data_IF_141044776460
#
_entry.id   IF_141044776460
#
_cell.length_a   1.000
_cell.length_b   1.000
_cell.length_c   1.000
_cell.angle_alpha   90.00
_cell.angle_beta   90.00
_cell.angle_gamma   90.00
#
_symmetry.space_group_name_H-M   'P 1'
#
loop_
_entity.id
_entity.type
_entity.pdbx_description
1 polymer ?
#
# COMPACT_ATOMS: atom_id res chain seq x y z
N UNK A 1 0.97 -1.87 -13.08
CA UNK A 1 -0.46 -2.48 -12.26
C UNK A 1 -0.58 -1.74 -11.35
N UNK A 2 -1.79 -2.15 -10.66
CA UNK A 2 -2.55 -1.31 -9.41
C UNK A 2 -2.46 -2.55 -8.29
N UNK A 3 -2.36 -1.86 -7.46
CA UNK A 3 -2.43 -2.66 -6.13
C UNK A 3 -3.63 -1.45 -4.92
N UNK A 4 -4.71 -2.32 -4.49
CA UNK A 4 -5.54 -1.96 -3.87
C UNK A 4 -5.45 -2.30 -2.43
N UNK A 5 -4.49 -3.26 -1.81
CA UNK A 5 -4.62 -3.97 -0.69
C UNK A 5 -3.42 -4.41 -0.63
N UNK A 6 -2.55 -4.74 0.96
CA UNK A 6 -1.46 -5.07 1.26
C UNK A 6 -1.54 -5.41 2.37
N UNK A 7 -1.83 -6.90 2.47
CA UNK A 7 -2.01 -7.87 3.95
C UNK A 7 -1.01 -8.47 4.17
N UNK A 8 -0.63 -8.22 5.62
CA UNK A 8 0.23 -8.95 6.45
C UNK A 8 0.15 -9.56 7.53
N UNK A 9 -0.10 -10.84 7.54
CA UNK A 9 -0.84 -11.85 8.31
C UNK A 9 -0.13 -11.33 10.20
N UNK A 10 -1.16 -10.71 11.00
CA UNK A 10 -0.86 -10.46 12.72
C UNK A 10 0.58 -10.83 13.01
N UNK A 11 0.46 -11.71 13.15
CA UNK A 11 1.82 -12.69 13.68
C UNK A 11 3.28 -12.83 12.73
N UNK A 12 3.35 -11.57 11.91
CA UNK A 12 4.13 -11.52 10.85
C UNK A 12 4.71 -10.19 10.92
N UNK A 13 3.98 -9.09 11.38
CA UNK A 13 3.82 -7.99 11.36
C UNK A 13 5.00 -7.39 12.18
N UNK A 14 5.70 -6.14 11.61
CA UNK A 14 6.81 -5.50 12.47
C UNK A 14 8.29 -6.17 12.00
N UNK A 15 8.24 -7.39 11.14
CA UNK A 15 9.31 -8.06 10.87
C UNK A 15 10.03 -7.45 9.43
N UNK A 16 9.17 -6.51 8.92
CA UNK A 16 9.83 -5.57 7.26
C UNK A 16 9.17 -6.28 6.49
N UNK A 17 8.43 -7.30 6.50
CA UNK A 17 7.91 -8.12 5.41
C UNK A 17 6.98 -6.93 4.24
N UNK A 18 5.89 -6.49 4.70
CA UNK A 18 5.85 -5.17 3.83
C UNK A 18 6.36 -4.44 3.15
N UNK A 19 7.81 -4.06 3.49
CA UNK A 19 8.99 -3.29 3.37
C UNK A 19 9.37 -3.78 1.96
N UNK A 20 9.64 -5.16 1.99
CA UNK A 20 10.35 -6.27 1.17
C UNK A 20 9.38 -6.25 0.10
N UNK A 21 8.11 -6.01 0.33
CA UNK A 21 6.81 -6.87 -0.65
C UNK A 21 6.75 -5.30 -1.77
N UNK A 22 6.52 -4.03 -0.89
CA UNK A 22 6.64 -2.94 -1.87
C UNK A 22 8.26 -2.68 -2.48
N UNK A 23 9.25 -2.88 -1.80
CA UNK A 23 10.60 -3.05 -2.83
C UNK A 23 10.37 -3.94 -3.98
N UNK A 24 10.06 -5.12 -3.50
CA UNK A 24 10.04 -6.19 -4.65
C UNK A 24 9.24 -5.71 -5.52
N UNK A 25 8.21 -4.93 -5.31
CA UNK A 25 6.93 -4.57 -6.55
C UNK A 25 7.05 -3.41 -7.30
N UNK A 26 8.36 -2.57 -6.80
CA UNK A 26 9.02 -1.21 -7.24
C UNK A 26 10.13 -2.07 -8.06
N UNK A 27 10.92 -2.86 -8.12
CA UNK A 27 12.03 -3.49 -8.64
C UNK A 27 11.42 -4.42 -9.68
N UNK A 28 10.24 -5.01 -9.90
CA UNK A 28 9.71 -5.54 -10.87
C UNK A 28 8.97 -5.10 -11.70
N UNK A 29 8.25 -4.04 -10.94
CA UNK A 29 7.15 -3.23 -11.92
C UNK A 29 7.52 -1.64 -11.42
N UNK A 30 8.05 -1.22 -12.48
CA UNK A 30 9.06 0.52 -12.14
C UNK A 30 7.96 1.37 -12.15
N UNK A 31 6.25 1.12 -12.83
CA UNK A 31 5.33 2.11 -12.67
C UNK A 31 4.12 1.71 -11.90
N UNK A 32 4.45 0.91 -10.88
CA UNK A 32 3.48 0.03 -10.15
C UNK A 32 2.42 1.57 -9.01
N UNK A 33 1.62 1.88 -9.44
CA UNK A 33 0.88 2.68 -8.64
C UNK A 33 -0.03 1.56 -7.68
N UNK A 34 0.22 2.25 -6.01
CA UNK A 34 0.03 1.44 -4.79
C UNK A 34 -1.26 2.44 -4.04
N UNK A 35 -2.08 2.61 -4.14
CA UNK A 35 -2.86 3.46 -3.45
C UNK A 35 -3.88 2.81 -2.49
N UNK A 36 -3.15 2.88 -1.12
CA UNK A 36 -4.38 1.86 -0.04
C UNK A 36 -5.16 2.84 0.57
N UNK A 37 -6.16 2.09 1.24
CA UNK A 37 -6.53 2.86 2.64
C UNK A 37 -6.17 2.30 3.52
N UNK A 38 -5.15 3.26 4.07
CA UNK A 38 -4.66 2.76 5.36
C UNK A 38 -5.60 2.98 6.91
N UNK A 39 -6.01 1.82 7.74
CA UNK A 39 -6.51 2.33 8.72
C UNK A 39 -5.64 2.78 9.73
N UNK A 40 -6.33 3.62 10.99
CA UNK A 40 -5.75 3.83 11.77
C UNK A 40 -4.51 3.49 12.59
N UNK A 41 -4.21 2.39 12.46
CA UNK A 41 -3.54 1.41 13.02
C UNK A 41 -1.94 0.98 11.78
N UNK A 42 -2.49 1.00 10.58
CA UNK A 42 -1.70 1.07 9.14
C UNK A 42 -1.13 2.35 8.53
N UNK A 43 -1.50 3.44 8.74
CA UNK A 43 -1.04 4.76 8.66
C UNK A 43 0.23 5.50 8.58
N UNK A 44 0.67 4.43 9.99
CA UNK A 44 2.23 5.20 10.60
C UNK A 44 3.09 4.73 9.36
N UNK A 45 2.74 3.07 9.32
CA UNK A 45 3.94 2.33 8.70
C UNK A 45 4.06 3.07 6.82
N UNK A 46 3.01 3.53 6.12
CA UNK A 46 3.15 3.84 5.04
C UNK A 46 3.73 5.41 5.22
N UNK A 47 3.21 6.27 6.14
CA UNK A 47 4.16 7.60 6.52
C UNK A 47 5.60 7.36 6.07
N UNK A 48 5.85 6.50 6.75
CA UNK A 48 7.29 6.06 7.22
C UNK A 48 7.92 5.59 5.63
N UNK A 49 6.85 5.14 5.01
CA UNK A 49 7.66 4.65 3.39
C UNK A 49 7.52 5.38 2.53
N UNK A 50 7.33 6.65 3.04
CA UNK A 50 7.16 8.07 1.87
C UNK A 50 6.34 8.11 1.27
N UNK A 51 4.95 7.06 1.76
CA UNK A 51 3.07 7.22 0.63
C UNK A 51 2.79 8.34 1.48
N UNK A 52 2.48 9.40 0.04
CA UNK A 52 1.73 10.29 0.50
C UNK A 52 0.09 10.01 0.84
N UNK A 53 -0.65 11.10 2.03
CA UNK A 53 -2.04 10.72 2.76
C UNK A 53 -2.84 10.59 0.96
N UNK A 54 -3.86 9.76 1.20
CA UNK A 54 -4.73 9.72 -0.06
C UNK A 54 -6.04 9.35 1.01
N UNK A 55 -7.17 10.46 0.84
CA UNK A 55 -8.41 10.11 1.34
C UNK A 55 -9.14 9.58 0.11
N UNK A 56 -9.60 8.40 0.47
CA UNK A 56 -9.58 8.07 -0.68
C UNK A 56 -11.56 7.48 -0.63
N UNK A 57 -12.42 7.88 -2.19
CA UNK A 57 -13.47 7.24 -2.75
C UNK A 57 -13.23 7.22 -3.75
N UNK A 58 -13.38 6.59 -4.38
CA UNK A 58 -13.96 6.36 -6.16
C UNK A 58 -15.03 5.65 -6.38
N UNK A 59 -15.65 6.22 -7.77
CA UNK A 59 -17.19 6.19 -8.06
C UNK A 59 -16.73 6.14 -10.02
N UNK A 60 -17.16 5.29 -10.11
CA UNK A 60 -16.97 5.93 -11.97
C UNK A 60 -18.53 5.31 -12.68
N UNK A 61 -19.02 6.66 -12.99
CA UNK A 61 -20.04 6.36 -14.30
C UNK A 61 -20.06 6.52 -15.31
N UNK A 62 -19.33 5.78 -16.31
CA UNK A 62 -19.71 5.58 -17.67
C UNK A 62 -20.97 5.08 -17.77
N UNK A 63 -21.62 5.48 -18.77
CA UNK A 63 -22.69 5.51 -19.84
C UNK A 63 -22.60 3.58 -20.19
#
# INVERSE_FOLDING_TARGET
MFICELLIMEQKRGMGIGNSLINHLYKQYQNTRIDLLATKRSAKFYEKQDFRIFHGYRKNFIN
#
